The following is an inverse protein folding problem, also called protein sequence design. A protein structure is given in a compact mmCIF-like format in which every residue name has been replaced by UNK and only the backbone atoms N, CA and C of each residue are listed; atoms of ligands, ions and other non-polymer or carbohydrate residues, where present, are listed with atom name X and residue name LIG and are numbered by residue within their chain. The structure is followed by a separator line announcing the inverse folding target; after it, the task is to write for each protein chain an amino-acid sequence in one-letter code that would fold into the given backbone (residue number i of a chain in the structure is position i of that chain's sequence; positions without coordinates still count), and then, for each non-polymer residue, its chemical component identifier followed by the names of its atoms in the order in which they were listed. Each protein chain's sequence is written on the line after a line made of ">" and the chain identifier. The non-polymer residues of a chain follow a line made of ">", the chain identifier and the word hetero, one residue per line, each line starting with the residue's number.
data_IF_171764860615
#
_entry.id   IF_171764860615
#
_cell.length_a   1.000
_cell.length_b   1.000
_cell.length_c   1.000
_cell.angle_alpha   90.00
_cell.angle_beta   90.00
_cell.angle_gamma   90.00
#
_symmetry.space_group_name_H-M   'P 1'
#
loop_
_entity.id
_entity.type
_entity.pdbx_description
1 polymer ?
#
# COMPACT_ATOMS: atom_id res chain seq x y z
N UNK A 1 14.73 -28.29 32.04
CA UNK A 1 14.59 -28.33 30.71
C UNK A 1 14.02 -27.57 30.48
N UNK A 2 13.20 -27.04 30.79
CA UNK A 2 12.37 -25.78 30.63
C UNK A 2 12.84 -24.65 29.93
N UNK A 3 14.45 -24.47 30.51
CA UNK A 3 15.10 -23.23 29.95
C UNK A 3 15.44 -23.58 28.42
N UNK A 4 15.60 -23.99 27.69
CA UNK A 4 16.05 -24.73 26.33
C UNK A 4 14.59 -24.70 25.05
N UNK A 5 13.95 -25.06 25.95
CA UNK A 5 12.53 -24.83 25.31
C UNK A 5 12.00 -23.16 25.05
N UNK A 6 12.24 -22.46 26.44
CA UNK A 6 11.95 -20.98 26.08
C UNK A 6 13.07 -20.35 25.08
N UNK A 7 14.30 -20.57 25.19
CA UNK A 7 15.24 -20.06 24.18
C UNK A 7 15.16 -19.97 22.57
N UNK A 8 14.93 -21.44 22.31
CA UNK A 8 14.49 -22.12 20.98
C UNK A 8 13.30 -21.26 20.80
N UNK A 9 11.91 -20.70 21.36
CA UNK A 9 10.79 -20.15 21.49
C UNK A 9 11.69 -18.78 20.92
N UNK A 10 12.31 -17.99 21.63
CA UNK A 10 12.58 -16.54 21.59
C UNK A 10 13.16 -16.37 20.17
N UNK A 11 14.54 -17.18 20.09
CA UNK A 11 14.70 -17.45 18.68
C UNK A 11 14.06 -17.73 17.52
N UNK A 12 12.94 -18.37 17.60
CA UNK A 12 11.87 -18.40 16.64
C UNK A 12 11.21 -17.27 16.17
N UNK A 13 10.60 -16.72 17.59
CA UNK A 13 10.13 -15.45 17.44
C UNK A 13 11.13 -13.99 16.75
N UNK A 14 12.68 -13.88 16.73
CA UNK A 14 13.02 -13.22 16.69
C UNK A 14 13.11 -13.01 14.28
N UNK A 15 13.73 -14.98 14.38
CA UNK A 15 13.49 -14.66 13.30
C UNK A 15 12.50 -14.75 12.37
N UNK A 16 11.01 -15.19 13.26
CA UNK A 16 10.03 -15.15 12.14
C UNK A 16 9.72 -13.36 11.94
N UNK A 17 10.08 -12.66 12.39
CA UNK A 17 9.86 -11.04 12.49
C UNK A 17 11.35 -10.40 11.13
N UNK A 18 12.17 -11.47 10.59
CA UNK A 18 13.27 -11.07 9.64
C UNK A 18 12.66 -11.80 8.45
N UNK A 19 11.61 -11.29 7.74
CA UNK A 19 11.16 -12.01 6.82
C UNK A 19 11.72 -10.49 5.66
N UNK A 20 12.00 -10.77 4.64
CA UNK A 20 12.85 -9.79 3.73
C UNK A 20 11.62 -8.96 3.10
N UNK A 21 11.94 -7.75 2.83
CA UNK A 21 11.05 -6.67 2.47
C UNK A 21 10.04 -6.61 1.62
N UNK A 22 10.85 -7.37 0.78
CA UNK A 22 9.91 -7.66 -0.42
C UNK A 22 9.05 -9.14 -0.55
N UNK A 23 8.98 -10.01 0.28
CA UNK A 23 8.90 -11.76 0.24
C UNK A 23 10.27 -12.09 -0.47
N UNK A 24 11.47 -11.74 -1.33
CA UNK A 24 12.41 -12.67 -1.76
C UNK A 24 13.28 -11.11 -2.34
N UNK A 25 14.66 -11.94 -3.04
CA UNK A 25 16.00 -11.06 -2.79
C UNK A 25 15.46 -10.72 -4.81
N UNK A 26 14.69 -11.76 -5.44
CA UNK A 26 14.59 -11.36 -6.80
C UNK A 26 13.44 -10.40 -7.05
N UNK A 27 12.59 -10.76 -6.29
CA UNK A 27 11.41 -9.52 -6.07
C UNK A 27 11.88 -8.16 -6.04
N UNK A 28 12.74 -8.26 -4.98
CA UNK A 28 13.27 -6.91 -4.31
C UNK A 28 14.33 -6.57 -5.48
N UNK A 29 15.35 -7.03 -6.25
CA UNK A 29 15.95 -6.59 -7.18
C UNK A 29 15.26 -6.45 -8.70
N UNK A 30 14.33 -6.86 -8.89
CA UNK A 30 13.27 -6.57 -9.99
C UNK A 30 12.50 -5.31 -9.53
N UNK A 31 11.95 -5.06 -8.49
CA UNK A 31 11.17 -3.53 -7.86
C UNK A 31 12.16 -2.62 -8.09
N UNK A 32 13.25 -2.85 -7.47
CA UNK A 32 13.81 -1.57 -7.28
C UNK A 32 14.59 -1.07 -8.59
N UNK A 33 15.02 -1.88 -9.23
CA UNK A 33 15.45 -1.74 -10.98
C UNK A 33 14.59 -0.92 -11.53
N UNK A 34 13.06 -0.94 -11.59
CA UNK A 34 11.64 -0.30 -12.18
C UNK A 34 11.52 1.31 -11.14
N UNK A 35 11.76 1.12 -9.91
CA UNK A 35 11.20 2.08 -8.95
C UNK A 35 11.96 3.37 -9.91
N UNK A 36 13.59 2.94 -9.71
CA UNK A 36 14.89 3.79 -10.09
C UNK A 36 14.66 4.23 -10.76
N UNK A 37 13.79 3.78 -11.98
CA UNK A 37 13.35 4.32 -13.50
C UNK A 37 11.95 4.99 -13.33
N UNK A 38 11.20 5.38 -12.65
CA UNK A 38 10.52 6.29 -12.14
C UNK A 38 8.68 5.45 -12.33
N UNK A 39 9.46 3.91 -12.35
CA UNK A 39 7.56 3.12 -12.29
C UNK A 39 7.07 3.13 -11.43
N UNK A 40 5.55 3.49 -11.21
CA UNK A 40 4.83 3.39 -10.25
C UNK A 40 5.06 2.04 -9.90
N UNK A 41 4.11 1.80 -8.35
CA UNK A 41 3.73 0.39 -7.97
C UNK A 41 2.90 -0.33 -8.57
N UNK A 42 1.79 -0.04 -9.52
CA UNK A 42 0.60 -0.16 -9.84
C UNK A 42 1.36 -0.99 -11.41
N UNK A 43 2.36 -0.26 -11.83
CA UNK A 43 2.99 -0.26 -13.45
C UNK A 43 4.02 -1.82 -13.02
N UNK A 44 4.63 -1.69 -11.84
CA UNK A 44 5.86 -2.75 -11.20
C UNK A 44 5.06 -3.64 -11.06
N UNK A 45 3.29 -3.95 -10.29
CA UNK A 45 2.40 -5.13 -10.48
C UNK A 45 2.23 -5.56 -11.44
N UNK A 46 1.34 -4.45 -11.93
CA UNK A 46 1.16 -4.98 -13.20
C UNK A 46 2.49 -5.61 -13.96
N UNK A 47 2.90 -5.34 -14.67
CA UNK A 47 3.90 -5.99 -15.32
C UNK A 47 4.59 -6.74 -14.85
N UNK A 48 5.21 -7.25 -13.51
CA UNK A 48 5.42 -8.79 -12.85
C UNK A 48 3.84 -9.62 -13.03
N UNK A 49 3.24 -9.26 -12.88
CA UNK A 49 2.17 -10.76 -13.41
C UNK A 49 1.75 -10.87 -14.49
N UNK A 50 1.91 -9.90 -15.66
CA UNK A 50 1.92 -10.22 -17.08
C UNK A 50 3.42 -11.25 -17.60
N UNK A 51 4.71 -10.91 -16.97
CA UNK A 51 5.76 -11.13 -17.06
C UNK A 51 6.03 -13.09 -16.18
N UNK A 52 5.57 -13.12 -14.85
CA UNK A 52 5.96 -14.07 -14.11
C UNK A 52 4.35 -14.64 -13.97
N UNK A 53 3.34 -15.30 -14.83
CA UNK A 53 2.33 -15.21 -14.97
C UNK A 53 2.10 -17.10 -14.03
N UNK A 54 2.83 -18.18 -14.59
CA UNK A 54 2.86 -18.72 -13.42
C UNK A 54 3.55 -19.23 -12.59
N UNK A 55 4.24 -17.77 -11.81
CA UNK A 55 5.43 -17.80 -10.81
C UNK A 55 4.06 -17.24 -10.13
N UNK A 56 3.66 -17.58 -8.67
CA UNK A 56 3.05 -17.06 -7.65
C UNK A 56 4.11 -16.35 -6.78
N UNK A 57 5.23 -17.25 -6.69
CA UNK A 57 6.48 -16.20 -6.08
C UNK A 57 6.84 -14.53 -6.44
N UNK A 58 6.59 -14.57 -7.68
CA UNK A 58 7.19 -13.27 -8.24
C UNK A 58 6.11 -12.16 -8.34
N UNK A 59 4.95 -12.34 -7.77
CA UNK A 59 3.89 -12.13 -7.73
C UNK A 59 3.60 -10.94 -6.67
N UNK A 60 3.89 -9.78 -6.26
CA UNK A 60 3.58 -8.63 -5.87
C UNK A 60 2.27 -7.74 -5.93
N UNK A 61 2.24 -7.37 -4.78
CA UNK A 61 0.93 -6.32 -4.67
C UNK A 61 1.56 -4.71 -4.89
N UNK A 62 0.93 -3.68 -5.19
CA UNK A 62 0.83 -2.57 -4.94
C UNK A 62 1.24 -1.59 -3.97
N UNK A 63 0.35 -2.46 -2.78
CA UNK A 63 0.23 -1.82 -1.64
C UNK A 63 1.72 -2.26 -0.47
N UNK A 64 2.15 -3.56 -1.10
CA UNK A 64 3.18 -4.13 -0.23
C UNK A 64 4.36 -3.35 -0.78
N UNK A 65 4.44 -2.57 -1.95
CA UNK A 65 5.36 -2.05 -2.43
C UNK A 65 5.48 -0.35 -2.16
N UNK A 66 4.35 -0.02 -1.88
CA UNK A 66 4.21 1.08 -0.91
C UNK A 66 4.60 0.87 0.53
N UNK A 67 3.77 0.11 1.21
CA UNK A 67 4.55 0.08 2.56
C UNK A 67 6.27 -0.41 2.64
N UNK A 68 6.54 -1.23 1.89
CA UNK A 68 8.34 -1.07 1.37
C UNK A 68 8.97 0.18 1.84
N UNK A 69 8.23 0.73 0.76
CA UNK A 69 8.63 2.42 0.31
C UNK A 69 8.81 3.65 1.23
N UNK A 70 8.01 3.55 2.38
CA UNK A 70 7.58 4.31 3.48
C UNK A 70 7.94 3.37 4.72
N UNK A 71 8.43 2.43 4.98
CA UNK A 71 8.78 1.34 5.59
C UNK A 71 9.66 2.64 6.67
N UNK A 72 9.78 2.72 8.08
CA UNK A 72 11.06 2.80 9.00
C UNK A 72 12.18 2.71 8.37
N UNK A 73 12.47 1.05 7.84
CA UNK A 73 13.73 0.67 7.89
C UNK A 73 14.16 1.63 6.34
N UNK A 74 13.49 1.68 5.64
CA UNK A 74 13.86 2.06 3.93
C UNK A 74 13.59 3.73 4.11
N UNK A 75 12.71 4.49 4.65
CA UNK A 75 12.95 5.44 4.56
C UNK A 75 14.03 6.74 4.56
N UNK A 76 14.94 5.88 4.84
CA UNK A 76 16.28 6.89 4.64
C UNK A 76 16.72 6.73 3.16
N UNK A 77 16.56 5.63 2.37
CA UNK A 77 16.89 5.65 1.34
C UNK A 77 15.53 6.25 0.18
N UNK A 78 15.06 7.09 0.65
CA UNK A 78 14.03 7.77 -0.06
C UNK A 78 13.65 7.26 -1.52
N UNK A 79 13.45 6.52 -1.20
CA UNK A 79 12.64 5.51 -2.66
C UNK A 79 11.05 6.10 -3.19
N UNK A 80 10.67 6.82 -2.55
CA UNK A 80 9.66 7.65 -3.03
C UNK A 80 9.90 8.72 -3.69
N UNK A 81 11.16 9.22 -3.53
CA UNK A 81 11.82 10.06 -5.05
C UNK A 81 11.16 9.57 -6.26
N UNK A 82 11.70 8.58 -6.18
CA UNK A 82 11.45 7.70 -7.66
C UNK A 82 9.65 7.41 -8.18
N UNK A 83 8.68 7.77 -6.96
CA UNK A 83 7.34 7.86 -7.90
C UNK A 83 6.95 9.21 -8.55
N UNK A 84 6.03 8.91 -9.08
CA UNK A 84 5.98 10.25 -10.33
C UNK A 84 5.29 11.60 -9.81
N UNK A 85 4.54 11.00 -8.52
CA UNK A 85 4.39 12.30 -7.84
C UNK A 85 5.17 12.68 -6.56
N UNK A 86 6.29 11.62 -6.18
CA UNK A 86 7.32 12.29 -5.23
C UNK A 86 7.17 12.40 -4.24
N UNK A 87 5.75 12.21 -3.46
CA UNK A 87 5.33 12.53 -2.13
C UNK A 87 6.15 11.89 -1.33
N UNK A 88 6.82 12.68 -0.20
CA UNK A 88 7.50 12.44 1.38
C UNK A 88 6.72 11.30 2.40
N UNK A 89 5.52 11.92 1.94
CA UNK A 89 4.85 10.99 3.13
C UNK A 89 3.45 9.97 2.18
N UNK A 90 3.17 9.02 2.75
CA UNK A 90 2.10 7.83 2.32
C UNK A 90 0.69 9.16 2.31
N UNK A 91 -0.06 9.28 1.27
CA UNK A 91 -1.69 10.19 1.67
C UNK A 91 -2.27 8.64 2.11
N UNK A 92 -3.02 8.72 2.85
CA UNK A 92 -4.01 8.22 3.36
C UNK A 92 -5.09 8.33 2.52
N UNK A 93 -5.31 7.35 2.07
CA UNK A 93 -6.72 7.47 1.46
C UNK A 93 -7.94 7.34 2.42
N UNK A 94 -8.13 8.69 2.33
CA UNK A 94 -9.61 9.16 2.98
C UNK A 94 -10.52 8.98 1.97
N UNK A 95 -11.43 8.33 2.41
CA UNK A 95 -12.89 7.78 1.80
C UNK A 95 -13.44 9.05 1.14
N UNK A 96 -13.77 9.09 0.34
CA UNK A 96 -14.96 10.45 -0.20
C UNK A 96 -15.37 11.18 1.03
N UNK A 97 -14.87 12.24 1.80
CA UNK A 97 -15.73 12.91 2.35
C UNK A 97 -16.67 13.42 1.59
N UNK A 98 -17.81 12.84 2.11
CA UNK A 98 -19.23 13.82 1.89
C UNK A 98 -19.12 15.17 2.58
N UNK A 99 -18.92 15.69 1.84
CA UNK A 99 -19.08 17.30 2.02
C UNK A 99 -20.71 17.27 1.64
N UNK A 100 -21.28 17.14 2.46
CA UNK A 100 -22.54 17.34 3.16
C UNK A 100 -22.06 19.20 2.64
N UNK A 101 -21.65 19.93 2.27
CA UNK A 101 -22.14 21.25 2.07
C UNK A 101 -23.71 21.56 1.88
N UNK A 102 -23.68 21.68 3.50
CA UNK A 102 -25.37 22.32 3.85
C UNK A 102 -25.60 22.85 2.61
N UNK A 103 -26.52 22.80 1.53
CA UNK A 103 -27.13 23.57 0.50
C UNK A 103 -27.83 24.96 1.52
N UNK A 104 -27.48 26.03 1.14
CA UNK A 104 -28.44 26.82 2.07
C UNK A 104 -29.52 27.12 1.33
N UNK A 105 -30.42 27.22 2.55
CA UNK A 105 -32.05 27.01 2.30
C UNK A 105 -32.63 25.71 1.35
N UNK A 106 -32.21 24.71 1.79
CA UNK A 106 -32.28 23.28 1.30
C UNK A 106 -34.39 23.12 2.14
N UNK A 107 -34.58 22.93 0.96
CA UNK A 107 -36.03 22.80 1.22
C UNK A 107 -36.14 21.03 1.40
N UNK A 108 -36.29 20.72 2.23
CA UNK A 108 -36.83 18.61 2.36
C UNK A 108 -37.90 18.25 1.42
N UNK A 109 -37.66 17.40 1.01
CA UNK A 109 -38.77 16.92 -0.11
C UNK A 109 -40.31 17.06 0.71
N UNK A 110 -40.38 16.59 1.86
CA UNK A 110 -41.38 16.56 3.21
C UNK A 110 -41.71 18.04 3.06
N UNK A 111 -41.29 19.03 2.85
CA UNK A 111 -41.67 20.31 2.92
C UNK A 111 -42.27 21.17 1.57
N UNK A 112 -41.86 19.67 0.58
CA UNK A 112 -42.78 20.60 -0.63
C UNK A 112 -44.27 21.15 -0.94
N UNK A 113 -44.22 22.05 -1.13
CA UNK A 113 -45.74 22.50 -1.61
C UNK A 113 -47.06 21.54 -2.27
N UNK A 114 -47.89 21.11 -2.14
CA UNK A 114 -49.07 19.93 -2.48
C UNK A 114 -48.69 20.24 -4.56
N UNK A 115 -48.49 21.82 -4.43
CA UNK A 115 -48.62 22.28 -6.10
C UNK A 115 -48.31 21.52 -7.25
N UNK A 116 -46.80 20.86 -6.64
CA UNK A 116 -45.62 20.59 -7.59
C UNK A 116 -45.83 19.17 -8.12
N UNK A 117 -46.49 18.21 -6.95
CA UNK A 117 -47.05 17.01 -7.63
C UNK A 117 -48.20 16.44 -8.38
N UNK A 118 -48.84 18.05 -9.31
CA UNK A 118 -49.30 17.76 -10.41
C UNK A 118 -48.79 17.69 -11.79
#
# INVERSE_FOLDING_TARGET
>A
MAIHAQSKWVNRKSLAGKRHPLKNKEVFRWVIKRLVRGWSPEQISGRMELVFKDNSVMRIVPETIYSFVYSDEFKHRKFWQYFPRGHKKRRKWHGRHVFSASIPHRISIHDRPEMVSQ
#
